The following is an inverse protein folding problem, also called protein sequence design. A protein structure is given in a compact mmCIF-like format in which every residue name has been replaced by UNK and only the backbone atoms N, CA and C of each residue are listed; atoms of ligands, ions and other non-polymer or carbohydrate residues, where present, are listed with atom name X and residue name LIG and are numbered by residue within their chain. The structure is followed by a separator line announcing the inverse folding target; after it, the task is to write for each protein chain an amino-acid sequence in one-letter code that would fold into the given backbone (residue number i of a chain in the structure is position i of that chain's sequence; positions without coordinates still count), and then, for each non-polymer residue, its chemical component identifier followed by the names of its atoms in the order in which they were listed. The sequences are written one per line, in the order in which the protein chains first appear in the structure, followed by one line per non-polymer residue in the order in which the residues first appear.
data_IF_401562375613
#
_entry.id   IF_401562375613
#
_cell.length_a   1.000
_cell.length_b   1.000
_cell.length_c   1.000
_cell.angle_alpha   90.00
_cell.angle_beta   90.00
_cell.angle_gamma   90.00
#
_symmetry.space_group_name_H-M   'P 1'
#
loop_
_entity.id
_entity.type
_entity.pdbx_description
1 polymer ?
#
# COMPACT_ATOMS: atom_id res chain seq x y z
N UNK A 1 23.18 -37.51 10.09
CA UNK A 1 22.70 -36.47 9.42
C UNK A 1 21.15 -35.88 10.21
N UNK A 2 21.40 -34.60 10.33
CA UNK A 2 20.54 -33.71 11.58
C UNK A 2 20.06 -33.42 10.82
N UNK A 3 19.72 -32.76 9.05
CA UNK A 3 18.97 -31.81 8.86
C UNK A 3 17.61 -32.79 8.26
N UNK A 4 16.88 -31.95 9.29
CA UNK A 4 14.94 -32.51 9.21
C UNK A 4 14.47 -31.76 7.84
N UNK A 5 14.54 -32.33 6.71
CA UNK A 5 13.42 -31.49 5.90
C UNK A 5 12.38 -31.41 6.08
N UNK A 6 11.91 -29.90 6.28
CA UNK A 6 10.54 -29.40 5.90
C UNK A 6 9.65 -30.09 5.05
N UNK A 7 8.69 -30.88 5.88
CA UNK A 7 7.31 -31.16 4.77
C UNK A 7 6.82 -30.52 3.90
N UNK A 8 6.49 -30.57 2.86
CA UNK A 8 5.78 -29.63 1.93
C UNK A 8 4.90 -28.78 2.47
N UNK A 9 3.58 -29.18 3.70
CA UNK A 9 2.77 -28.77 4.14
C UNK A 9 3.44 -27.64 5.40
N UNK A 10 4.35 -27.79 5.81
CA UNK A 10 4.55 -26.79 6.89
C UNK A 10 5.62 -25.84 6.03
N UNK A 11 6.40 -26.15 5.10
CA UNK A 11 6.52 -24.95 3.98
C UNK A 11 5.90 -24.21 3.64
N UNK A 12 4.51 -24.52 2.72
CA UNK A 12 3.54 -23.59 3.01
C UNK A 12 3.12 -22.95 3.95
N UNK A 13 2.28 -23.26 4.82
CA UNK A 13 2.14 -22.72 6.56
C UNK A 13 2.99 -21.57 6.64
N UNK A 14 4.33 -21.70 6.68
CA UNK A 14 5.31 -20.77 7.21
C UNK A 14 5.07 -19.42 6.08
N UNK A 15 5.11 -19.82 4.47
CA UNK A 15 5.17 -18.79 3.77
C UNK A 15 3.89 -18.06 3.56
N UNK A 16 2.98 -19.10 3.71
CA UNK A 16 1.63 -18.19 4.06
C UNK A 16 1.33 -17.26 5.56
N UNK A 17 2.06 -17.73 6.52
CA UNK A 17 2.54 -16.84 7.54
C UNK A 17 3.61 -15.31 7.54
N UNK A 18 4.28 -15.70 6.71
CA UNK A 18 5.38 -14.62 6.21
C UNK A 18 4.94 -13.89 5.60
N UNK A 19 3.78 -14.00 4.12
CA UNK A 19 3.10 -13.25 3.45
C UNK A 19 2.27 -12.21 3.99
N UNK A 20 1.61 -12.81 5.04
CA UNK A 20 0.49 -12.23 6.06
C UNK A 20 0.87 -11.57 7.02
N UNK A 21 2.37 -11.02 7.33
CA UNK A 21 3.19 -10.78 8.54
C UNK A 21 3.90 -9.60 7.00
N UNK A 22 3.88 -9.54 6.04
CA UNK A 22 4.29 -8.73 4.89
C UNK A 22 3.19 -7.75 4.77
N UNK A 23 2.11 -8.77 4.27
CA UNK A 23 0.61 -7.92 4.03
C UNK A 23 0.12 -7.12 5.03
N UNK A 24 0.51 -6.92 6.37
CA UNK A 24 0.07 -6.23 7.58
C UNK A 24 0.73 -4.94 7.89
N UNK A 25 2.25 -5.93 7.25
CA UNK A 25 3.16 -4.26 7.43
C UNK A 25 2.96 -3.32 6.26
N UNK A 26 2.72 -3.39 5.10
CA UNK A 26 2.07 -3.13 3.83
C UNK A 26 1.42 -2.30 4.10
N UNK A 27 -0.08 -3.02 4.40
CA UNK A 27 -1.28 -2.61 4.98
C UNK A 27 -0.91 -0.84 5.69
N UNK A 28 -0.11 -1.75 6.93
CA UNK A 28 0.35 -0.22 7.89
C UNK A 28 1.11 0.62 7.48
N UNK A 29 1.70 0.71 6.22
CA UNK A 29 2.76 1.46 5.77
C UNK A 29 1.51 2.14 4.24
N UNK A 30 0.86 1.42 4.07
CA UNK A 30 -0.59 2.80 3.07
C UNK A 30 -1.03 3.70 4.41
N UNK A 31 -1.67 2.75 5.28
CA UNK A 31 -2.13 3.99 6.33
C UNK A 31 -1.44 4.78 6.79
N UNK A 32 -0.62 5.08 7.15
CA UNK A 32 0.75 6.07 7.53
C UNK A 32 0.64 6.91 6.24
N UNK A 33 1.23 6.61 5.39
CA UNK A 33 0.73 7.38 3.79
C UNK A 33 -0.58 7.71 3.70
N UNK A 34 -1.41 7.39 4.09
CA UNK A 34 -2.78 8.30 3.93
C UNK A 34 -2.61 9.45 4.45
N UNK A 35 -2.06 9.94 5.63
CA UNK A 35 -2.17 10.56 6.32
C UNK A 35 -1.75 12.22 5.09
N UNK A 36 -0.94 11.52 4.68
CA UNK A 36 -0.13 12.96 3.79
C UNK A 36 -0.89 13.40 2.54
N UNK A 37 -2.59 12.66 2.14
CA UNK A 37 -3.09 13.16 1.40
C UNK A 37 -4.35 13.92 1.99
N UNK A 38 -3.86 15.28 1.98
CA UNK A 38 -4.62 16.28 2.75
C UNK A 38 -5.62 16.75 1.76
N UNK A 39 -5.84 16.40 0.65
CA UNK A 39 -6.71 17.07 -0.23
C UNK A 39 -7.65 16.20 -0.96
N UNK A 40 -8.77 16.68 -2.00
CA UNK A 40 -9.78 15.59 -2.71
C UNK A 40 -9.87 15.38 -3.64
N UNK A 41 -9.79 14.10 -4.32
CA UNK A 41 -9.49 13.74 -5.78
C UNK A 41 -10.69 14.52 -6.60
N UNK A 42 -10.93 14.23 -7.72
CA UNK A 42 -11.77 14.93 -8.80
C UNK A 42 -13.24 14.79 -9.00
N UNK A 43 -13.94 13.94 -7.88
CA UNK A 43 -14.95 13.42 -7.55
C UNK A 43 -15.50 14.05 -6.38
N UNK A 44 -14.48 15.05 -5.82
CA UNK A 44 -14.80 16.09 -4.42
C UNK A 44 -14.90 14.97 -3.02
N UNK A 45 -14.38 13.17 -3.36
CA UNK A 45 -13.93 12.43 -2.21
C UNK A 45 -12.49 12.90 -1.46
N UNK A 46 -12.06 12.32 -0.40
CA UNK A 46 -11.00 12.76 0.34
C UNK A 46 -10.06 11.62 0.22
N UNK A 47 -9.02 11.93 -0.33
CA UNK A 47 -7.76 11.07 -1.08
C UNK A 47 -7.69 9.98 0.17
N UNK A 48 -7.69 10.32 1.27
CA UNK A 48 -6.96 9.74 2.72
C UNK A 48 -7.99 8.60 2.62
N UNK A 49 -9.39 9.26 2.93
CA UNK A 49 -10.66 7.86 2.24
C UNK A 49 -10.44 6.91 2.12
N UNK A 50 -10.31 7.16 0.35
CA UNK A 50 -10.61 6.68 -0.85
C UNK A 50 -8.74 5.86 -0.67
N UNK A 51 -7.89 5.88 -0.24
CA UNK A 51 -6.32 5.35 -0.04
C UNK A 51 -6.92 4.06 1.17
N UNK A 52 -7.57 4.86 2.32
CA UNK A 52 -7.71 3.84 3.20
C UNK A 52 -9.08 2.67 3.05
N UNK A 53 -9.54 2.98 2.60
CA UNK A 53 -10.79 2.01 1.93
C UNK A 53 -9.89 1.00 0.85
N UNK A 54 -9.47 1.28 -0.25
CA UNK A 54 -8.96 0.49 -0.95
C UNK A 54 -8.23 -0.43 -0.42
N UNK A 55 -6.71 0.08 0.92
CA UNK A 55 -5.79 -0.65 1.60
C UNK A 55 -6.96 -1.47 2.39
N UNK A 56 -8.17 -1.68 3.01
CA UNK A 56 -8.85 -2.06 3.89
C UNK A 56 -9.19 -3.40 2.96
N UNK A 57 -9.62 -2.85 1.69
CA UNK A 57 -10.23 -4.75 0.90
C UNK A 57 -8.52 -5.34 0.20
N UNK A 58 -7.79 -4.61 0.01
CA UNK A 58 -7.29 -5.68 -0.36
C UNK A 58 -6.17 -6.55 0.78
N UNK A 59 -6.57 -6.30 1.72
CA UNK A 59 -5.75 -6.73 3.19
C UNK A 59 -7.09 -7.61 3.54
N UNK A 60 -8.35 -6.89 3.30
CA UNK A 60 -9.47 -8.07 3.76
C UNK A 60 -9.33 -9.26 2.87
N UNK A 61 -8.81 -9.44 0.82
CA UNK A 61 -8.85 -10.21 0.29
C UNK A 61 -7.52 -10.80 0.71
N UNK A 62 -6.41 -10.37 1.09
CA UNK A 62 -4.98 -11.54 1.80
C UNK A 62 -5.61 -11.89 2.82
N UNK A 63 -6.04 -11.56 3.83
CA UNK A 63 -6.62 -11.82 5.35
C UNK A 63 -7.25 -13.52 5.13
N UNK A 64 -8.17 -13.34 4.25
CA UNK A 64 -8.44 -14.77 4.09
C UNK A 64 -8.16 -15.74 2.88
N UNK A 65 -7.03 -15.20 1.98
CA UNK A 65 -6.54 -16.48 1.50
C UNK A 65 -5.40 -16.98 1.59
N UNK A 66 -5.63 -18.29 1.24
CA UNK A 66 -4.50 -19.52 1.42
C UNK A 66 -3.80 -19.85 0.79
N UNK A 67 -3.84 -19.52 -0.16
CA UNK A 67 -2.63 -19.91 -1.63
C UNK A 67 -1.62 -18.74 -1.30
N UNK A 68 -0.17 -19.16 -1.05
CA UNK A 68 0.88 -18.58 -0.90
C UNK A 68 1.21 -17.66 -2.07
N UNK A 69 0.94 -18.36 -3.20
CA UNK A 69 1.44 -17.75 -4.60
C UNK A 69 -0.02 -16.06 -4.79
N UNK A 70 -1.19 -16.50 -4.45
CA UNK A 70 -1.97 -15.57 -5.24
C UNK A 70 -1.64 -14.43 -3.86
N UNK A 71 -1.70 -14.75 -2.10
CA UNK A 71 -0.65 -13.65 -1.30
C UNK A 71 -0.15 -12.66 -1.64
N UNK A 72 1.20 -13.54 -2.82
CA UNK A 72 2.36 -12.54 -3.28
C UNK A 72 1.87 -11.62 -3.82
N UNK A 73 1.17 -11.91 -4.61
CA UNK A 73 -0.04 -11.13 -5.74
C UNK A 73 -0.42 -9.76 -5.21
N UNK A 74 -1.32 -10.07 -4.67
CA UNK A 74 -1.72 -9.05 -3.93
C UNK A 74 -0.97 -8.12 -3.15
N UNK A 75 0.16 -8.71 -2.24
CA UNK A 75 1.42 -7.72 -2.21
C UNK A 75 2.01 -6.82 -2.77
N UNK A 76 1.85 -7.94 -3.99
CA UNK A 76 2.64 -6.82 -5.14
C UNK A 76 1.72 -5.38 -5.69
N UNK A 77 0.41 -6.50 -5.61
CA UNK A 77 -0.52 -5.57 -6.26
C UNK A 77 -0.75 -4.30 -5.04
N UNK A 78 -0.57 -4.21 -4.43
CA UNK A 78 -0.70 -3.20 -2.75
C UNK A 78 1.05 -2.60 -3.11
N UNK A 79 1.61 -2.88 -3.33
CA UNK A 79 3.24 -2.21 -3.30
C UNK A 79 3.09 -1.12 -4.16
N UNK A 80 2.70 -1.97 -5.98
CA UNK A 80 2.51 -1.09 -6.58
C UNK A 80 1.26 -0.08 -6.35
N UNK A 81 0.31 -0.01 -5.56
CA UNK A 81 -0.39 1.02 -5.36
C UNK A 81 -0.16 1.94 -4.20
N UNK A 82 0.69 1.50 -3.41
CA UNK A 82 1.64 2.48 -2.41
C UNK A 82 2.18 3.58 -3.36
N UNK A 83 3.12 2.59 -4.16
CA UNK A 83 3.96 3.37 -4.90
C UNK A 83 3.44 4.51 -6.04
N UNK A 84 2.32 3.77 -6.61
CA UNK A 84 1.41 4.90 -7.32
C UNK A 84 1.05 5.92 -6.61
N UNK A 85 0.42 5.48 -5.36
CA UNK A 85 -0.14 6.91 -4.48
C UNK A 85 1.18 7.99 -4.14
N UNK A 86 2.17 7.62 -3.64
CA UNK A 86 3.09 8.53 -3.27
C UNK A 86 3.82 9.29 -4.98
N UNK A 87 3.78 8.30 -5.62
CA UNK A 87 3.96 9.00 -6.88
C UNK A 87 2.97 10.91 -7.26
N UNK A 88 2.04 10.07 -6.64
CA UNK A 88 0.77 11.07 -6.91
C UNK A 88 0.96 12.29 -6.14
N UNK A 89 1.18 12.06 -4.74
CA UNK A 89 1.63 12.87 -3.39
C UNK A 89 3.04 13.79 -4.47
N UNK A 90 4.02 13.37 -4.36
CA UNK A 90 4.96 13.82 -5.13
C UNK A 90 4.40 14.86 -5.81
N UNK A 91 3.63 14.48 -7.11
CA UNK A 91 3.57 15.28 -8.29
C UNK A 91 2.76 16.14 -7.65
N UNK A 92 1.95 16.31 -7.19
CA UNK A 92 0.82 17.35 -6.32
C UNK A 92 1.58 18.44 -5.50
N UNK A 93 2.61 17.86 -4.86
CA UNK A 93 3.19 18.35 -4.35
C UNK A 93 4.30 19.57 -4.86
N UNK A 94 4.89 18.79 -6.26
CA UNK A 94 5.85 19.45 -6.84
C UNK A 94 4.46 20.49 -7.57
N UNK A 95 3.43 20.55 -7.70
CA UNK A 95 2.54 21.34 -8.19
C UNK A 95 2.31 22.42 -7.97
N UNK A 96 1.62 22.12 -6.45
CA UNK A 96 2.21 23.38 -5.33
C UNK A 96 2.93 23.77 -5.17
N UNK A 97 4.46 23.38 -5.30
CA UNK A 97 5.64 24.07 -4.44
C UNK A 97 5.87 25.37 -6.04
N UNK A 98 5.45 25.05 -7.19
CA UNK A 98 5.78 25.34 -8.74
C UNK A 98 4.18 27.00 -8.35
N UNK A 99 3.41 26.66 -8.08
CA UNK A 99 2.41 27.73 -8.52
C UNK A 99 2.67 28.61 -7.19
N UNK A 100 3.65 28.43 -5.94
CA UNK A 100 4.11 29.00 -5.12
C UNK A 100 5.31 30.00 -5.36
N UNK A 101 6.12 29.42 -5.92
CA UNK A 101 7.50 30.47 -6.99
C UNK A 101 6.84 31.04 -7.69
N UNK A 102 5.77 31.00 -8.77
CA UNK A 102 5.45 31.47 -9.51
C UNK A 102 3.98 32.28 -9.21
N UNK A 103 3.57 32.40 -7.99
CA UNK A 103 3.21 33.50 -7.34
C UNK A 103 3.37 34.75 -7.82
N UNK A 104 3.04 35.84 -8.18
CA UNK A 104 3.04 37.28 -8.41
C UNK A 104 3.18 37.76 -7.00
N UNK A 105 4.67 38.08 -6.70
CA UNK A 105 4.86 39.07 -5.41
C UNK A 105 3.74 40.33 -5.16
N UNK A 106 3.16 40.44 -4.94
CA UNK A 106 2.33 41.96 -4.96
C UNK A 106 2.94 42.97 -4.15
N UNK A 107 2.75 44.17 -4.55
CA UNK A 107 3.15 45.26 -3.98
C UNK A 107 3.08 45.30 -2.27
#
# INVERSE_FOLDING_TARGET
DGARKKDPKERSQIEVLTTKREALSLYRAVWRASFLFVWKNEKGEEWRDVIRESARKEFEAARHETDPEMITRLLLTGRDYLDQAMEKFMSKRQAILDTEENKPQGP
#
